data_IF_167354390596
#
_entry.id   IF_167354390596
#
_cell.length_a   1.000
_cell.length_b   1.000
_cell.length_c   1.000
_cell.angle_alpha   90.00
_cell.angle_beta   90.00
_cell.angle_gamma   90.00
#
_symmetry.space_group_name_H-M   'P 1'
#
loop_
_entity.id
_entity.type
_entity.pdbx_description
1 polymer ?
#
# COMPACT_ATOMS: atom_id res chain seq x y z
N UNK A 1 0.96 9.02 17.80
CA UNK A 1 0.37 9.47 16.64
C UNK A 1 0.61 10.67 15.92
N UNK A 2 0.31 12.17 17.26
CA UNK A 2 0.67 13.75 16.61
C UNK A 2 1.60 13.86 16.36
N UNK A 3 2.95 13.17 17.06
CA UNK A 3 4.41 13.42 16.19
C UNK A 3 4.72 13.11 14.71
N UNK A 4 4.34 12.13 14.94
CA UNK A 4 4.26 11.53 12.78
C UNK A 4 3.60 12.53 12.11
N UNK A 5 2.94 13.36 12.64
CA UNK A 5 1.98 14.13 11.71
C UNK A 5 3.07 15.48 11.47
N UNK A 6 4.16 15.67 11.91
CA UNK A 6 4.92 17.07 11.97
C UNK A 6 6.23 16.56 11.33
N UNK A 7 5.98 15.01 10.55
CA UNK A 7 6.97 14.96 9.90
C UNK A 7 6.30 14.83 8.23
N UNK A 8 4.91 15.16 8.31
CA UNK A 8 3.86 15.02 7.04
C UNK A 8 3.90 16.19 5.90
N UNK A 9 4.84 16.42 5.14
CA UNK A 9 4.52 17.88 4.12
C UNK A 9 3.05 17.82 3.32
N UNK A 10 2.65 19.01 3.33
CA UNK A 10 1.35 19.00 2.14
C UNK A 10 2.29 20.25 1.27
N UNK A 11 1.70 19.66 0.27
CA UNK A 11 2.12 20.45 -1.72
C UNK A 11 1.03 20.76 -2.19
N UNK A 12 0.49 21.30 -2.36
CA UNK A 12 -0.73 22.29 -2.88
C UNK A 12 -0.94 21.83 -4.29
N UNK A 13 -1.39 21.54 -5.38
CA UNK A 13 -1.89 21.70 -6.65
C UNK A 13 -0.63 20.81 -7.37
N UNK A 14 -0.05 19.82 -6.44
CA UNK A 14 1.04 18.63 -7.28
C UNK A 14 0.45 17.67 -7.61
N UNK A 15 0.29 16.85 -8.20
CA UNK A 15 1.33 16.70 -9.63
C UNK A 15 0.27 17.64 -10.19
N UNK A 16 -0.91 18.11 -10.17
CA UNK A 16 -1.81 18.56 -11.12
C UNK A 16 -2.71 19.49 -10.06
N UNK A 17 -3.11 20.71 -10.16
CA UNK A 17 -4.07 21.73 -9.99
C UNK A 17 -5.43 21.36 -9.13
N UNK A 18 -5.23 21.25 -7.52
CA UNK A 18 -6.56 21.00 -6.90
C UNK A 18 -6.26 19.44 -6.19
N UNK A 19 -4.72 19.03 -6.65
CA UNK A 19 -4.44 17.74 -5.26
C UNK A 19 -3.41 18.28 -4.27
N UNK A 20 -3.63 17.82 -3.49
CA UNK A 20 -2.65 17.96 -2.03
C UNK A 20 -2.33 16.92 -1.93
N UNK A 21 -0.64 17.12 -2.11
CA UNK A 21 0.51 15.82 -2.48
C UNK A 21 0.63 15.49 -0.97
N UNK A 22 0.85 14.41 0.11
CA UNK A 22 1.18 14.22 0.92
C UNK A 22 2.48 14.08 1.01
N UNK A 23 3.33 14.42 1.45
CA UNK A 23 5.09 13.89 1.27
C UNK A 23 5.20 13.20 2.64
N UNK A 24 5.67 11.97 3.02
CA UNK A 24 6.33 11.38 3.84
C UNK A 24 7.58 10.91 4.22
N UNK A 25 8.25 11.53 2.94
CA UNK A 25 9.46 11.36 3.16
C UNK A 25 10.14 12.00 4.57
N UNK A 26 9.42 12.75 4.97
CA UNK A 26 9.93 13.51 6.79
C UNK A 26 10.40 12.67 7.53
N UNK A 27 9.25 11.48 7.34
CA UNK A 27 9.51 10.25 8.22
C UNK A 27 10.76 9.31 7.83
N UNK A 28 10.81 9.30 6.72
CA UNK A 28 12.03 8.22 6.73
C UNK A 28 13.33 9.42 7.36
N UNK A 29 13.83 10.50 7.76
CA UNK A 29 14.87 11.26 8.13
C UNK A 29 15.18 11.06 9.78
N UNK A 30 13.48 10.54 10.24
CA UNK A 30 13.71 10.67 11.67
C UNK A 30 13.79 8.88 12.27
N UNK A 31 14.87 8.36 12.73
CA UNK A 31 14.83 6.94 12.62
C UNK A 31 13.85 6.56 13.56
N UNK A 32 13.67 7.11 14.63
CA UNK A 32 12.82 6.45 15.96
C UNK A 32 11.81 6.83 15.18
N UNK A 33 10.72 8.00 14.64
CA UNK A 33 9.33 7.65 13.86
C UNK A 33 9.42 6.69 13.30
N UNK A 34 10.50 6.59 12.13
CA UNK A 34 10.09 5.57 11.41
C UNK A 34 10.16 4.26 11.63
N UNK A 35 10.92 3.96 12.68
CA UNK A 35 11.10 2.79 13.51
C UNK A 35 9.35 2.19 13.93
N UNK A 36 9.32 3.09 15.17
CA UNK A 36 7.85 3.08 15.74
C UNK A 36 7.19 3.22 14.95
N UNK A 37 6.72 3.89 13.80
CA UNK A 37 5.67 3.62 12.95
C UNK A 37 5.78 2.19 12.43
N UNK A 38 7.05 1.58 12.04
CA UNK A 38 7.41 0.58 11.01
C UNK A 38 6.46 -1.09 12.01
N UNK A 39 6.92 -0.99 13.52
CA UNK A 39 6.79 -1.68 14.68
C UNK A 39 5.36 -1.77 14.60
N UNK A 40 4.23 -0.27 14.95
CA UNK A 40 3.16 -0.46 14.87
C UNK A 40 2.53 -1.31 13.19
N UNK A 41 2.75 -1.21 12.44
CA UNK A 41 1.98 -1.34 11.12
C UNK A 41 2.50 -3.00 10.81
N UNK A 42 3.64 -3.67 11.24
CA UNK A 42 3.94 -4.54 11.35
C UNK A 42 3.45 -5.20 12.57
N UNK A 43 3.13 -5.19 13.16
CA UNK A 43 1.78 -5.47 14.76
C UNK A 43 0.43 -5.74 14.33
N UNK A 44 0.08 -4.78 13.41
CA UNK A 44 -1.41 -4.94 13.37
C UNK A 44 -1.95 -6.37 12.66
N UNK A 45 -2.73 -6.71 12.92
CA UNK A 45 -3.88 -7.70 12.52
C UNK A 45 -3.68 -8.17 11.26
N UNK A 46 -3.93 -7.00 10.04
CA UNK A 46 -3.54 -7.38 8.77
C UNK A 46 -2.42 -7.83 8.30
N UNK A 47 -1.33 -7.63 9.10
CA UNK A 47 0.13 -7.86 8.36
C UNK A 47 0.34 -9.51 9.17
N UNK A 48 -0.02 -9.41 10.36
CA UNK A 48 0.14 -10.97 11.50
C UNK A 48 -1.28 -11.92 10.47
N UNK A 49 -1.86 -11.95 10.14
CA UNK A 49 -2.85 -12.46 9.23
C UNK A 49 -2.23 -13.31 8.40
N UNK A 50 -1.58 -12.25 7.74
CA UNK A 50 -0.92 -12.55 6.58
C UNK A 50 0.15 -13.87 6.08
N UNK A 51 0.40 -14.44 4.97
CA UNK A 51 1.45 -15.14 4.62
C UNK A 51 2.20 -14.43 3.52
N UNK A 52 1.69 -13.31 3.12
CA UNK A 52 2.66 -11.95 2.84
C UNK A 52 2.71 -11.09 2.60
N UNK A 53 3.20 -9.99 2.11
CA UNK A 53 3.11 -8.60 2.26
C UNK A 53 3.39 -8.62 0.78
N UNK A 54 2.26 -7.38 0.10
CA UNK A 54 2.09 -7.00 -0.80
C UNK A 54 2.46 -5.54 -1.03
N UNK A 55 3.39 -5.22 -1.53
CA UNK A 55 3.72 -3.89 -1.74
C UNK A 55 3.02 -2.88 -3.19
N UNK A 56 3.14 -1.94 -3.18
CA UNK A 56 2.44 -1.25 -4.16
C UNK A 56 3.46 -0.50 -4.66
N UNK A 57 3.80 -0.03 -6.03
CA UNK A 57 4.99 0.75 -6.72
C UNK A 57 4.46 2.16 -6.57
N UNK A 58 5.23 3.63 -5.84
CA UNK A 58 6.59 3.39 -5.51
C UNK A 58 6.89 3.42 -3.87
N UNK A 59 5.81 4.41 -3.81
CA UNK A 59 6.42 4.81 -1.74
C UNK A 59 5.92 3.38 -1.26
N UNK A 60 5.21 2.82 -1.78
CA UNK A 60 4.61 1.47 -1.10
C UNK A 60 5.85 0.33 -0.86
N UNK A 61 6.59 0.30 -1.48
CA UNK A 61 7.80 -0.11 -1.61
C UNK A 61 8.66 -0.15 -0.10
N UNK A 62 8.73 1.34 0.33
CA UNK A 62 9.83 1.52 1.92
C UNK A 62 9.01 1.21 2.79
N UNK A 63 8.17 1.44 3.08
CA UNK A 63 6.63 0.65 4.13
C UNK A 63 6.62 -0.53 3.99
N UNK A 64 6.36 -1.50 2.77
CA UNK A 64 6.56 -2.67 2.55
C UNK A 64 7.91 -3.37 3.26
N UNK A 65 8.83 -3.01 2.67
CA UNK A 65 10.07 -3.88 2.52
C UNK A 65 10.40 -3.35 4.01
N UNK A 66 10.49 -2.71 5.01
CA UNK A 66 10.75 -2.47 6.22
C UNK A 66 9.89 -3.06 7.24
N UNK A 67 8.39 -3.27 7.23
CA UNK A 67 7.85 -4.20 7.45
C UNK A 67 7.85 -5.41 7.43
N UNK A 68 8.16 -6.37 6.05
CA UNK A 68 8.45 -7.46 6.23
C UNK A 68 9.87 -8.12 6.76
N UNK A 69 10.81 -7.21 6.56
CA UNK A 69 11.79 -7.34 7.10
C UNK A 69 11.81 -7.63 8.95
N UNK A 70 10.89 -6.45 9.42
CA UNK A 70 10.71 -6.88 10.96
C UNK A 70 9.83 -7.62 11.32
N UNK A 71 8.59 -7.66 10.44
CA UNK A 71 7.85 -9.08 10.74
C UNK A 71 8.45 -10.41 10.27
N UNK A 72 9.51 -10.76 9.74
CA UNK A 72 9.91 -11.87 9.04
C UNK A 72 9.21 -12.53 7.58
N UNK A 73 8.00 -11.45 7.08
CA UNK A 73 6.89 -12.40 6.01
C UNK A 73 7.51 -11.92 4.61
N UNK A 74 7.58 -12.64 3.56
CA UNK A 74 7.92 -12.79 2.55
C UNK A 74 7.17 -11.26 2.10
N UNK A 75 7.67 -10.71 1.06
CA UNK A 75 7.79 -9.58 0.27
C UNK A 75 6.96 -9.57 -0.97
N UNK A 76 6.04 -9.38 -1.86
CA UNK A 76 5.70 -9.19 -3.26
C UNK A 76 5.59 -8.08 -3.63
N UNK A 77 5.75 -7.71 -4.91
CA UNK A 77 5.38 -6.58 -5.64
C UNK A 77 4.60 -6.13 -6.51
N UNK A 78 3.84 -5.03 -6.58
CA UNK A 78 2.46 -4.97 -7.53
C UNK A 78 3.37 -3.70 -7.74
N UNK A 79 3.59 -3.59 -9.62
CA UNK A 79 3.82 -2.85 -10.20
C UNK A 79 3.63 -1.88 -11.65
N UNK A 80 4.06 -1.07 -11.73
CA UNK A 80 3.23 -0.94 -13.18
C UNK A 80 3.83 -1.60 -14.54
N UNK A 81 3.62 -1.23 -15.69
CA UNK A 81 3.53 -2.38 -16.96
C UNK A 81 4.70 -2.12 -17.60
N UNK A 82 6.02 -3.24 -17.58
CA UNK A 82 7.04 -3.54 -18.09
C UNK A 82 8.35 -3.19 -16.85
N UNK A 83 7.59 -2.91 -16.07
CA UNK A 83 8.79 -3.09 -14.46
C UNK A 83 8.89 -4.52 -14.14
N UNK A 84 8.37 -5.60 -14.50
CA UNK A 84 8.73 -7.02 -14.01
C UNK A 84 9.03 -7.79 -15.48
N UNK A 85 9.70 -8.85 -15.12
CA UNK A 85 9.56 -9.66 -16.28
C UNK A 85 9.25 -11.10 -15.94
N UNK A 86 8.84 -12.25 -16.80
CA UNK A 86 8.30 -13.26 -16.84
C UNK A 86 6.75 -13.62 -17.00
N UNK A 87 5.65 -14.33 -16.63
CA UNK A 87 4.19 -14.99 -16.14
C UNK A 87 3.70 -13.45 -15.66
N UNK A 88 3.16 -12.75 -15.84
CA UNK A 88 2.55 -11.49 -15.12
C UNK A 88 0.84 -12.27 -15.14
N UNK A 89 0.03 -11.65 -14.00
CA UNK A 89 -0.92 -11.14 -13.93
C UNK A 89 -1.24 -9.90 -13.69
N UNK A 90 -2.38 -9.21 -15.12
CA UNK A 90 -2.43 -7.65 -14.83
C UNK A 90 -3.57 -7.17 -14.67
N UNK A 91 -4.43 -6.24 -14.36
CA UNK A 91 -4.82 -5.57 -13.99
C UNK A 91 -5.09 -3.78 -14.26
N UNK A 92 -5.84 -3.20 -15.21
CA UNK A 92 -6.30 -2.73 -15.49
C UNK A 92 -7.10 -1.95 -14.48
N UNK A 93 -7.61 -0.02 -13.84
CA UNK A 93 -8.38 0.02 -13.37
C UNK A 93 -8.25 1.52 -14.07
N UNK A 94 -9.36 2.36 -13.35
CA UNK A 94 -9.43 3.40 -13.81
C UNK A 94 -9.45 4.59 -12.68
N UNK A 95 -8.95 5.78 -13.06
CA UNK A 95 -8.75 6.79 -12.11
C UNK A 95 -9.52 8.15 -12.28
N UNK A 96 -9.80 8.99 -11.85
CA UNK A 96 -10.21 10.53 -12.13
C UNK A 96 -10.04 10.80 -13.39
N UNK A 97 -9.00 10.64 -13.63
CA UNK A 97 -8.27 11.25 -15.36
C UNK A 97 -7.77 10.12 -15.57
N UNK A 98 -8.09 9.54 -16.21
CA UNK A 98 -7.29 8.71 -17.33
C UNK A 98 -7.49 7.02 -16.62
N UNK A 99 -6.83 5.69 -16.80
CA UNK A 99 -6.60 4.64 -16.36
C UNK A 99 -5.07 4.38 -15.87
N UNK A 100 -4.68 3.18 -15.22
CA UNK A 100 -3.72 3.00 -14.86
C UNK A 100 -3.76 1.61 -15.00
N UNK A 101 -2.65 0.62 -15.30
CA UNK A 101 -2.71 -0.83 -15.03
C UNK A 101 -1.39 -1.18 -13.66
N UNK A 102 -1.67 -2.52 -12.94
CA UNK A 102 -0.49 -2.96 -12.11
C UNK A 102 -0.25 -4.30 -12.57
N UNK A 103 0.50 -4.56 -12.44
CA UNK A 103 1.37 -5.93 -12.88
C UNK A 103 1.42 -6.42 -11.50
N UNK A 104 1.76 -8.08 -11.27
CA UNK A 104 2.36 -8.75 -10.52
C UNK A 104 2.97 -10.21 -11.02
N UNK A 105 3.84 -10.77 -10.46
CA UNK A 105 4.59 -11.90 -11.12
C UNK A 105 3.76 -13.10 -11.08
N UNK A 106 3.34 -13.96 -11.98
CA UNK A 106 2.40 -14.98 -11.72
C UNK A 106 3.24 -15.83 -9.88
N UNK A 107 4.38 -16.23 -10.52
CA UNK A 107 5.14 -16.93 -9.61
C UNK A 107 5.57 -16.50 -8.37
N UNK A 108 5.43 -15.29 -7.90
CA UNK A 108 5.63 -14.76 -6.70
C UNK A 108 5.21 -14.99 -5.71
N UNK A 109 3.42 -14.83 -6.11
CA UNK A 109 2.61 -15.47 -5.35
C UNK A 109 1.58 -16.99 -5.25
N UNK A 110 2.52 -18.00 -6.18
CA UNK A 110 2.06 -19.03 -6.22
C UNK A 110 2.15 -19.88 -5.12
N UNK A 111 3.20 -20.08 -3.98
CA UNK A 111 2.95 -20.55 -2.67
C UNK A 111 1.96 -19.62 -1.48
N UNK A 112 1.25 -18.57 -1.51
CA UNK A 112 1.01 -17.86 -0.67
C UNK A 112 -0.16 -18.08 -1.00
N UNK A 113 -0.94 -17.71 0.09
CA UNK A 113 -2.79 -18.05 0.16
C UNK A 113 -3.06 -16.24 0.64
N UNK A 114 -2.42 -16.30 1.81
CA UNK A 114 -3.30 -14.54 2.62
C UNK A 114 -2.11 -13.76 2.13
N UNK A 115 -2.35 -12.48 1.53
CA UNK A 115 -2.01 -11.42 1.31
C UNK A 115 -2.24 -10.16 2.10
N UNK A 116 -1.44 -9.40 2.67
CA UNK A 116 -1.67 -7.63 3.22
C UNK A 116 -1.50 -7.29 2.04
N UNK A 117 -2.45 -6.41 1.74
CA UNK A 117 -1.59 -5.00 1.59
C UNK A 117 -1.27 -3.96 1.91
N UNK A 118 0.00 -3.43 1.16
CA UNK A 118 0.62 -2.07 1.96
C UNK A 118 1.19 -1.16 0.79
N UNK A 119 0.41 0.30 1.43
CA UNK A 119 0.47 1.28 0.43
C UNK A 119 1.08 2.58 1.34
N UNK A 120 1.41 3.78 1.05
CA UNK A 120 1.60 4.68 1.92
C UNK A 120 0.71 6.12 2.29
N UNK A 121 -0.41 5.83 1.20
CA UNK A 121 -1.78 6.43 1.54
C UNK A 121 -2.55 6.21 0.37
N UNK A 122 -4.02 5.47 1.14
CA UNK A 122 -5.04 5.33 1.30
C UNK A 122 -5.56 6.86 0.69
N UNK A 123 -5.94 7.28 -0.54
CA UNK A 123 -6.93 8.37 -1.07
C UNK A 123 -8.20 7.72 -1.71
N UNK A 124 -8.27 7.78 -2.87
CA UNK A 124 -9.62 7.19 -3.17
C UNK A 124 -9.37 5.71 -3.26
N UNK A 125 -8.74 4.90 -2.65
CA UNK A 125 -8.79 3.29 -2.92
C UNK A 125 -8.80 2.68 -4.27
N UNK A 126 -8.72 3.37 -5.15
CA UNK A 126 -8.41 2.37 -7.05
C UNK A 126 -7.31 2.03 -6.77
N UNK A 127 -6.32 2.52 -6.76
CA UNK A 127 -5.24 1.46 -7.16
C UNK A 127 -4.82 0.43 -5.79
N UNK A 128 -5.88 0.71 -4.14
CA UNK A 128 -5.42 -0.68 -3.62
C UNK A 128 -6.42 -1.95 -4.16
N UNK A 129 -7.79 -1.59 -4.50
CA UNK A 129 -8.65 -2.37 -4.52
C UNK A 129 -8.37 -2.83 -6.44
N UNK A 130 -7.33 -2.11 -6.75
CA UNK A 130 -6.59 -2.80 -8.39
C UNK A 130 -6.14 -4.00 -8.00
N UNK A 131 -5.25 -4.03 -6.97
CA UNK A 131 -4.40 -5.16 -6.49
C UNK A 131 -5.10 -6.15 -6.23
N UNK A 132 -6.11 -5.60 -4.90
CA UNK A 132 -6.49 -6.70 -4.40
C UNK A 132 -7.84 -7.36 -5.62
N UNK A 133 -8.29 -6.82 -6.28
CA UNK A 133 -8.68 -8.00 -7.97
C UNK A 133 -8.07 -9.00 -8.22
N UNK A 134 -6.82 -8.28 -8.64
CA UNK A 134 -5.53 -9.04 -9.26
C UNK A 134 -5.11 -10.05 -7.84
N UNK A 135 -5.56 -10.17 -6.98
CA UNK A 135 -5.39 -11.15 -5.93
C UNK A 135 -6.28 -12.60 -5.95
N UNK A 136 -7.60 -11.41 -5.99
CA UNK A 136 -8.31 -12.44 -6.04
C UNK A 136 -8.67 -13.24 -7.43
N UNK A 137 -8.38 -12.49 -8.20
CA UNK A 137 -8.36 -13.47 -9.68
C UNK A 137 -7.57 -14.18 -10.04
N UNK A 138 -6.75 -14.36 -9.15
CA UNK A 138 -5.34 -15.85 -8.92
C UNK A 138 -6.21 -16.70 -8.07
N UNK A 139 -7.36 -16.22 -7.37
CA UNK A 139 -7.79 -17.39 -6.38
C UNK A 139 -7.10 -17.11 -5.29
N UNK A 140 -6.65 -16.02 -5.04
CA UNK A 140 -6.09 -15.96 -3.70
C UNK A 140 -6.58 -14.55 -2.80
N UNK A 141 -6.46 -14.75 -1.19
CA UNK A 141 -7.25 -13.94 -0.28
C UNK A 141 -6.69 -12.58 -0.03
N UNK A 142 -7.12 -11.34 0.18
CA UNK A 142 -6.55 -10.16 0.43
C UNK A 142 -7.13 -10.15 1.77
N UNK A 143 -6.02 -10.20 2.93
CA UNK A 143 -6.90 -10.59 4.71
C UNK A 143 -7.15 -8.88 5.31
N UNK A 144 -6.13 -7.86 4.48
CA UNK A 144 -6.30 -6.50 4.75
C UNK A 144 -5.38 -5.56 4.03
N UNK A 145 -5.54 -4.20 4.61
CA UNK A 145 -5.14 -3.56 4.17
C UNK A 145 -4.09 -2.13 5.04
N UNK A 146 -2.97 -2.57 4.74
CA UNK A 146 -1.85 -1.45 5.75
C UNK A 146 -1.54 -0.18 5.27
N UNK A 147 -2.13 0.83 5.62
CA UNK A 147 -1.61 1.92 5.18
C UNK A 147 -0.40 3.31 6.07
N UNK A 148 -0.23 3.66 5.90
CA UNK A 148 0.42 5.15 6.69
C UNK A 148 -0.33 5.97 6.85
N UNK A 149 -1.10 6.62 5.92
CA UNK A 149 -2.03 7.79 5.69
C UNK A 149 -3.33 7.37 4.85
N UNK A 150 -4.18 7.51 5.47
CA UNK A 150 -5.59 7.46 4.73
C UNK A 150 -6.23 9.19 4.76
N UNK A 151 -7.29 9.63 3.72
CA UNK A 151 -7.25 10.81 3.46
C UNK A 151 -9.03 10.72 3.03
N UNK A 152 -9.50 11.03 4.83
CA UNK A 152 -10.61 10.48 5.10
C UNK A 152 -11.68 11.25 4.30
N UNK A 153 -11.64 12.85 3.46
CA UNK A 153 -12.54 13.08 2.33
C UNK A 153 -12.79 12.32 0.95
N UNK A 154 -11.69 11.45 0.77
CA UNK A 154 -12.15 10.61 -0.39
C UNK A 154 -12.66 9.65 -0.05
N UNK A 155 -12.75 9.18 1.13
CA UNK A 155 -13.25 7.75 1.34
C UNK A 155 -13.16 6.44 0.71
N UNK A 156 -11.94 6.33 0.18
CA UNK A 156 -11.35 5.22 -0.18
C UNK A 156 -11.53 3.93 0.32
N UNK A 157 -11.76 3.83 1.58
CA UNK A 157 -11.72 2.64 2.04
C UNK A 157 -13.26 2.13 1.96
N UNK A 158 -14.24 2.51 1.61
CA UNK A 158 -15.42 1.95 0.82
C UNK A 158 -15.53 1.05 -0.66
N UNK A 159 -14.42 1.66 -0.66
CA UNK A 159 -13.86 0.80 -2.35
C UNK A 159 -12.96 -0.68 -1.78
N UNK A 160 -13.00 -0.91 -0.49
CA UNK A 160 -11.82 -2.14 -0.43
C UNK A 160 -12.98 -3.08 0.21
N UNK A 161 -12.78 -4.53 0.06
CA UNK A 161 -13.20 -5.34 0.99
C UNK A 161 -12.10 -5.92 1.91
N UNK A 162 -12.85 -5.92 3.07
CA UNK A 162 -11.61 -6.07 4.39
C UNK A 162 -11.36 -5.12 5.36
N UNK A 163 -10.69 -5.54 6.59
CA UNK A 163 -10.16 -4.35 7.37
C UNK A 163 -9.14 -3.21 7.20
N UNK A 164 -9.34 -2.10 7.24
CA UNK A 164 -8.62 -1.42 6.80
C UNK A 164 -7.72 -0.60 8.06
N UNK A 165 -6.17 -0.76 8.57
CA UNK A 165 -5.46 -0.19 9.33
C UNK A 165 -4.67 0.69 8.77
N UNK A 166 -5.18 2.29 9.15
CA UNK A 166 -4.52 3.16 8.74
C UNK A 166 -3.86 3.91 9.94
N UNK A 167 -2.29 4.47 10.06
CA UNK A 167 -1.73 5.10 11.10
C UNK A 167 -2.14 6.57 11.18
N UNK A 168 -2.68 6.59 10.30
CA UNK A 168 -2.54 8.74 10.41
C UNK A 168 -4.29 8.81 9.47
N UNK A 169 -4.91 9.25 10.09
CA UNK A 169 -6.09 9.83 9.14
C UNK A 169 -6.16 11.19 9.18
N UNK A 170 -6.42 11.87 8.08
CA UNK A 170 -6.29 13.33 7.75
C UNK A 170 -7.16 13.95 6.88
#
# INVERSE_FOLDING_TARGET
MKEILEYISNYDDFPQKGTIFKDLFGILREPNIFRGLIDRMASCQEIQASDAILAIEARGFIFGSAIAFHSGKPMIVARKPNKLPGKLIMKKYDLEYGSNTLTIQKKSIENFQKFSIVDDVLATGGTAKCVSDLISSAGKEVVGYSMVVEIRSLNGRKNLLGPVNSQLLV
#
